data_IF_566762692982
#
_entry.id   IF_566762692982
#
_cell.length_a   1.000
_cell.length_b   1.000
_cell.length_c   1.000
_cell.angle_alpha   90.00
_cell.angle_beta   90.00
_cell.angle_gamma   90.00
#
_symmetry.space_group_name_H-M   'P 1'
#
loop_
_entity.id
_entity.type
_entity.pdbx_description
1 polymer ?
#
# COMPACT_ATOMS: atom_id res chain seq x y z
N UNK A 1 24.01 -1.94 22.79
CA UNK A 1 22.52 -1.24 22.58
C UNK A 1 22.21 -2.44 21.24
N UNK A 2 21.88 -3.25 21.25
CA UNK A 2 20.94 -3.88 20.05
C UNK A 2 20.25 -3.39 19.67
N UNK A 3 20.86 -3.07 18.21
CA UNK A 3 20.16 -2.33 17.34
C UNK A 3 18.82 -2.96 16.78
N UNK A 4 18.09 -2.18 16.65
CA UNK A 4 16.56 -2.98 16.45
C UNK A 4 16.07 -2.37 15.08
N UNK A 5 15.59 -2.99 14.22
CA UNK A 5 15.42 -3.14 12.86
C UNK A 5 16.64 -2.53 11.79
N UNK A 6 17.53 -3.79 12.06
CA UNK A 6 18.63 -3.54 10.90
C UNK A 6 18.64 -3.63 9.62
N UNK A 7 19.45 -3.27 8.90
CA UNK A 7 18.92 -3.10 7.36
C UNK A 7 18.80 -4.64 6.66
N UNK A 8 19.47 -5.57 7.20
CA UNK A 8 18.96 -7.00 6.91
C UNK A 8 17.73 -7.74 7.10
N UNK A 9 17.07 -7.01 8.25
CA UNK A 9 15.66 -7.16 8.06
C UNK A 9 14.61 -6.59 7.29
N UNK A 10 14.84 -4.90 7.18
CA UNK A 10 13.89 -4.65 6.34
C UNK A 10 13.68 -4.87 4.65
N UNK A 11 15.17 -5.20 4.73
CA UNK A 11 15.61 -5.53 3.06
C UNK A 11 15.23 -7.37 3.28
N UNK A 12 15.35 -8.09 4.20
CA UNK A 12 14.42 -9.30 3.88
C UNK A 12 13.06 -9.12 4.11
N UNK A 13 12.21 -8.19 4.74
CA UNK A 13 10.45 -8.09 4.81
C UNK A 13 10.46 -8.02 2.99
N UNK A 14 11.08 -6.66 2.52
CA UNK A 14 10.80 -6.15 0.83
C UNK A 14 11.24 -7.32 0.03
N UNK A 15 12.02 -8.32 0.42
CA UNK A 15 12.62 -8.95 -0.91
C UNK A 15 11.59 -10.32 -0.57
N UNK A 16 10.52 -10.36 0.18
CA UNK A 16 9.42 -11.39 0.27
C UNK A 16 8.15 -10.79 -0.45
N UNK A 17 8.57 -9.78 -1.18
CA UNK A 17 7.31 -9.19 -2.29
C UNK A 17 7.87 -9.58 -3.73
N UNK A 18 8.84 -9.76 -3.79
CA UNK A 18 9.60 -10.43 -5.23
C UNK A 18 8.59 -11.19 -5.98
N UNK A 19 8.22 -10.82 -7.03
CA UNK A 19 7.45 -11.49 -7.84
C UNK A 19 5.98 -11.41 -7.56
N UNK A 20 5.96 -10.58 -7.29
CA UNK A 20 4.39 -10.20 -6.66
C UNK A 20 3.45 -8.91 -7.35
N UNK A 21 2.05 -8.34 -6.78
CA UNK A 21 1.73 -7.42 -7.69
C UNK A 21 1.62 -6.38 -6.39
N UNK A 22 1.70 -5.25 -6.20
CA UNK A 22 1.16 -4.46 -4.79
C UNK A 22 0.04 -3.71 -5.57
N UNK A 23 -1.39 -3.36 -5.35
CA UNK A 23 -2.52 -3.10 -5.70
C UNK A 23 -2.70 -1.65 -5.06
N UNK A 24 -2.98 -0.55 -5.79
CA UNK A 24 -3.59 0.97 -5.74
C UNK A 24 -5.16 0.54 -5.04
N UNK A 25 -5.35 0.65 -3.85
CA UNK A 25 -6.57 0.35 -3.57
C UNK A 25 -7.30 1.88 -2.98
N UNK A 26 -8.67 2.39 -2.71
CA UNK A 26 -9.17 3.55 -1.87
C UNK A 26 -10.37 2.76 -0.89
N UNK A 27 -10.31 1.29 -0.81
CA UNK A 27 -11.58 0.91 0.31
C UNK A 27 -11.16 -0.46 0.58
N UNK A 28 -12.38 -1.24 1.63
CA UNK A 28 -12.32 -2.15 2.16
C UNK A 28 -12.34 -3.19 1.07
N UNK A 29 -13.45 -2.90 0.03
CA UNK A 29 -14.12 -3.68 -1.21
C UNK A 29 -12.67 -3.93 -1.95
N UNK A 30 -12.26 -3.02 -2.39
CA UNK A 30 -11.20 -2.90 -3.31
C UNK A 30 -10.00 -3.73 -2.80
N UNK A 31 -9.75 -3.83 -1.46
CA UNK A 31 -8.78 -4.69 -0.82
C UNK A 31 -9.05 -6.10 -1.10
N UNK A 32 -10.37 -6.28 -0.50
CA UNK A 32 -10.54 -7.83 -1.01
C UNK A 32 -10.32 -8.38 -2.18
N UNK A 33 -11.04 -7.45 -3.07
CA UNK A 33 -10.85 -7.88 -4.89
C UNK A 33 -8.97 -8.09 -5.06
N UNK A 34 -8.04 -7.12 -4.86
CA UNK A 34 -6.87 -6.97 -4.52
C UNK A 34 -6.44 -8.54 -4.06
N UNK A 35 -6.52 -8.66 -2.97
CA UNK A 35 -6.57 -9.92 -2.09
C UNK A 35 -6.83 -11.74 -2.61
N UNK A 36 -7.85 -11.40 -3.50
CA UNK A 36 -8.94 -12.55 -4.12
C UNK A 36 -8.02 -12.57 -5.56
N UNK A 37 -7.37 -11.57 -6.49
CA UNK A 37 -6.31 -11.14 -7.67
C UNK A 37 -5.47 -11.83 -7.48
N UNK A 38 -4.76 -12.47 -6.34
CA UNK A 38 -3.38 -12.83 -6.04
C UNK A 38 -2.25 -11.55 -5.69
N UNK A 39 -2.70 -10.14 -5.49
CA UNK A 39 -1.74 -9.60 -4.97
C UNK A 39 -0.88 -9.76 -3.78
N UNK A 40 0.11 -9.34 -3.24
CA UNK A 40 1.15 -10.10 -2.81
C UNK A 40 0.96 -8.95 -1.29
N UNK A 41 0.25 -7.94 -1.43
CA UNK A 41 -0.18 -6.57 -0.96
C UNK A 41 -1.00 -5.43 -1.65
N UNK A 42 -1.43 -4.57 -0.75
CA UNK A 42 -1.82 -3.19 -1.17
C UNK A 42 -1.35 -2.15 -0.73
N UNK A 43 -1.71 -0.90 -1.40
CA UNK A 43 -1.32 0.26 -1.16
C UNK A 43 -2.86 1.02 -0.54
N UNK A 44 -3.01 1.18 0.51
CA UNK A 44 -4.21 2.25 0.95
C UNK A 44 -4.26 3.57 0.36
N UNK A 45 -4.78 4.49 -0.27
CA UNK A 45 -5.08 5.46 -0.95
C UNK A 45 -6.57 6.05 -0.25
N UNK A 46 -6.61 7.52 -1.01
CA UNK A 46 -7.75 8.18 -0.55
C UNK A 46 -8.46 8.42 -1.86
N UNK A 47 -7.10 8.42 -2.74
CA UNK A 47 -8.25 8.23 -4.33
C UNK A 47 -6.68 7.50 -5.00
N UNK A 48 -7.38 7.02 -6.30
CA UNK A 48 -6.02 6.04 -7.18
C UNK A 48 -5.49 7.46 -8.26
N UNK A 49 -4.41 7.22 -8.40
CA UNK A 49 -3.32 8.14 -9.31
C UNK A 49 -3.68 8.91 -10.35
N UNK A 50 -5.11 8.71 -11.20
CA UNK A 50 -5.61 9.00 -12.22
C UNK A 50 -6.66 9.74 -11.82
N UNK A 51 -7.36 9.87 -10.51
CA UNK A 51 -8.39 10.83 -9.92
C UNK A 51 -7.36 11.95 -9.55
N UNK A 52 -6.43 11.72 -8.44
CA UNK A 52 -5.26 12.66 -8.20
C UNK A 52 -5.42 13.61 -9.74
N UNK A 53 -4.59 12.73 -10.58
CA UNK A 53 -4.16 14.02 -11.79
C UNK A 53 -5.81 14.97 -12.61
N UNK A 54 -6.74 13.86 -12.02
CA UNK A 54 -7.70 14.93 -12.88
C UNK A 54 -8.47 15.54 -12.19
N UNK A 55 -8.46 15.30 -10.65
CA UNK A 55 -8.94 16.60 -10.20
C UNK A 55 -7.67 17.39 -9.47
N UNK A 56 -6.53 17.38 -9.68
CA UNK A 56 -5.66 18.11 -9.49
C UNK A 56 -5.30 18.78 -7.92
N UNK A 57 -4.78 20.13 -7.64
CA UNK A 57 -4.49 20.13 -6.03
C UNK A 57 -3.31 19.24 -5.50
N UNK A 58 -3.90 19.67 -4.13
CA UNK A 58 -2.75 19.17 -3.36
C UNK A 58 -3.03 17.49 -2.75
N UNK A 59 -2.09 16.27 -3.42
CA UNK A 59 -2.37 15.42 -2.46
C UNK A 59 -1.55 14.79 -1.09
N UNK A 60 -2.00 14.36 -0.24
CA UNK A 60 -1.33 13.97 1.25
C UNK A 60 -1.51 13.01 1.35
N UNK A 61 -1.19 12.63 2.79
CA UNK A 61 -1.41 11.26 2.86
C UNK A 61 -2.57 10.56 3.27
N UNK A 62 -3.59 10.15 3.28
CA UNK A 62 -4.72 9.07 3.27
C UNK A 62 -5.21 9.17 5.29
N UNK A 63 -5.84 9.73 5.29
CA UNK A 63 -6.89 9.31 6.66
C UNK A 63 -6.21 8.11 7.29
N UNK A 64 -6.01 7.94 8.50
CA UNK A 64 -5.49 6.61 9.03
C UNK A 64 -6.71 5.70 9.20
N UNK A 65 -7.58 6.15 9.16
CA UNK A 65 -9.16 5.32 9.47
C UNK A 65 -9.58 4.69 7.94
N UNK A 66 -8.71 5.18 6.61
CA UNK A 66 -8.63 4.35 5.43
C UNK A 66 -8.11 3.33 5.99
N UNK A 67 -7.02 3.47 6.46
CA UNK A 67 -5.81 2.36 6.84
C UNK A 67 -6.07 1.26 7.42
N UNK A 68 -6.70 1.67 8.35
CA UNK A 68 -7.05 0.40 9.45
C UNK A 68 -8.49 0.22 8.90
N UNK A 69 -9.24 0.47 8.10
CA UNK A 69 -10.71 -0.21 7.18
C UNK A 69 -10.91 -1.53 6.58
#
# INVERSE_FOLDING_TARGET
>A
MLEKGTYKLKKGLAEMLKGGVIMDVVNAEQAKIAEEAGAVAVMALERVPADIRSAGGVARMADPKIIFT
#
